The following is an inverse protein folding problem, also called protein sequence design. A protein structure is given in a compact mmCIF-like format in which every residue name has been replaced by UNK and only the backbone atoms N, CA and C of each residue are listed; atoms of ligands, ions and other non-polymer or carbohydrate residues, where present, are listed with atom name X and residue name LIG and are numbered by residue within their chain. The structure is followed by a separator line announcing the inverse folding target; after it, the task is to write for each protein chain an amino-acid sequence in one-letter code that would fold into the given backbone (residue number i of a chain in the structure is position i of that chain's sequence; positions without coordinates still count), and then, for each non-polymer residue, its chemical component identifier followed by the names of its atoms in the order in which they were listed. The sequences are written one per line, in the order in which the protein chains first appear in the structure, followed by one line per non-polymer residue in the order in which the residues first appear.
data_IF_352738977266
#
_entry.id   IF_352738977266
#
_cell.length_a   1.000
_cell.length_b   1.000
_cell.length_c   1.000
_cell.angle_alpha   90.00
_cell.angle_beta   90.00
_cell.angle_gamma   90.00
#
_symmetry.space_group_name_H-M   'P 1'
#
loop_
_entity.id
_entity.type
_entity.pdbx_description
1 polymer ?
#
# COMPACT_ATOMS: atom_id res chain seq x y z
N UNK A 1 32.34 -9.80 -33.45
CA UNK A 1 32.64 -10.78 -33.53
C UNK A 1 32.29 -11.85 -32.19
N UNK A 2 31.09 -12.42 -31.91
CA UNK A 2 30.61 -13.18 -30.83
C UNK A 2 31.48 -14.22 -30.85
N UNK A 3 31.62 -14.41 -29.28
CA UNK A 3 32.35 -15.70 -28.84
C UNK A 3 31.56 -16.22 -27.39
N UNK A 4 31.07 -17.54 -27.68
CA UNK A 4 29.71 -17.84 -26.88
C UNK A 4 30.44 -18.61 -25.72
N UNK A 5 29.80 -18.36 -24.52
CA UNK A 5 30.67 -19.59 -23.37
C UNK A 5 30.19 -20.81 -23.29
N UNK A 6 30.43 -21.99 -23.50
CA UNK A 6 29.85 -23.20 -22.78
C UNK A 6 29.86 -23.73 -21.53
N UNK A 7 28.56 -23.62 -21.21
CA UNK A 7 28.35 -24.88 -20.33
C UNK A 7 28.73 -25.98 -19.74
N UNK A 8 29.71 -26.16 -18.51
CA UNK A 8 29.86 -27.34 -18.26
C UNK A 8 28.93 -28.37 -17.51
N UNK A 9 28.80 -29.23 -17.76
CA UNK A 9 27.95 -30.61 -16.94
C UNK A 9 28.62 -30.58 -15.45
N UNK A 10 27.57 -30.18 -14.28
CA UNK A 10 27.92 -30.97 -13.12
C UNK A 10 26.99 -32.25 -12.88
N UNK A 11 27.75 -33.37 -12.58
CA UNK A 11 26.87 -34.42 -13.06
C UNK A 11 27.05 -35.01 -11.25
N UNK A 12 25.19 -34.94 -11.01
CA UNK A 12 24.62 -35.27 -9.66
C UNK A 12 25.40 -36.95 -9.73
N UNK A 13 25.87 -37.50 -8.45
CA UNK A 13 25.30 -38.86 -7.67
C UNK A 13 24.67 -39.30 -7.06
N UNK A 14 23.53 -40.51 -7.03
CA UNK A 14 22.43 -40.92 -6.05
C UNK A 14 23.38 -41.45 -4.72
N UNK A 15 22.79 -40.62 -3.83
CA UNK A 15 22.30 -41.74 -2.40
C UNK A 15 21.76 -43.21 -2.84
N UNK A 16 22.04 -43.95 -2.01
CA UNK A 16 21.41 -44.91 -1.47
C UNK A 16 21.05 -45.44 -0.34
N UNK A 17 19.30 -45.16 -0.40
CA UNK A 17 18.15 -45.97 0.33
C UNK A 17 18.62 -47.05 0.42
N UNK A 18 18.63 -47.07 2.12
CA UNK A 18 19.30 -48.24 2.84
C UNK A 18 18.01 -48.72 3.39
N UNK A 19 16.84 -49.82 3.06
CA UNK A 19 15.60 -49.99 3.75
C UNK A 19 16.27 -51.41 4.62
N UNK A 20 16.01 -51.19 5.99
CA UNK A 20 16.07 -52.63 6.89
C UNK A 20 14.60 -52.79 7.79
N UNK A 21 14.13 -53.62 7.60
CA UNK A 21 12.83 -53.80 8.36
C UNK A 21 13.31 -55.11 9.58
N UNK A 22 12.79 -54.00 10.41
CA UNK A 22 12.19 -55.34 11.72
C UNK A 22 11.03 -54.79 12.56
N UNK A 23 10.50 -56.24 12.57
CA UNK A 23 8.97 -56.68 12.82
C UNK A 23 8.64 -56.68 14.23
N UNK A 24 8.39 -55.86 15.34
CA UNK A 24 7.54 -56.76 16.47
C UNK A 24 6.40 -55.88 16.91
N UNK A 25 5.30 -56.39 17.64
CA UNK A 25 4.02 -55.13 17.64
C UNK A 25 3.58 -55.05 19.29
N UNK A 26 3.17 -53.81 19.32
CA UNK A 26 2.61 -53.57 20.69
C UNK A 26 1.11 -53.20 20.35
N UNK A 27 0.00 -53.77 21.05
CA UNK A 27 -1.48 -53.59 21.28
C UNK A 27 -1.66 -52.39 22.08
N UNK A 28 -2.59 -51.57 21.51
CA UNK A 28 -3.61 -50.63 22.01
C UNK A 28 -4.21 -50.41 23.26
N UNK A 29 -3.87 -49.53 24.23
CA UNK A 29 -5.75 -48.98 24.35
C UNK A 29 -5.83 -47.71 23.57
N UNK A 30 -6.45 -47.35 22.96
CA UNK A 30 -7.80 -45.53 22.68
C UNK A 30 -8.39 -46.01 23.76
N UNK A 31 -7.97 -44.41 24.78
CA UNK A 31 -9.47 -43.51 25.08
C UNK A 31 -10.11 -43.21 24.42
N UNK A 32 -11.36 -43.43 24.03
CA UNK A 32 -12.28 -42.53 23.31
C UNK A 32 -13.26 -42.26 24.63
N UNK A 33 -13.26 -41.24 24.96
CA UNK A 33 -14.29 -39.89 25.81
C UNK A 33 -15.68 -40.11 24.56
N UNK A 34 -16.82 -40.35 25.13
CA UNK A 34 -17.90 -39.70 24.90
C UNK A 34 -18.83 -38.34 25.56
N UNK A 35 -18.85 -37.42 25.34
CA UNK A 35 -19.86 -36.41 26.24
C UNK A 35 -20.83 -36.51 25.72
N UNK A 36 -22.15 -37.16 26.29
CA UNK A 36 -23.55 -37.15 26.02
C UNK A 36 -24.03 -35.89 26.30
N UNK A 37 -24.85 -34.89 25.75
CA UNK A 37 -26.06 -34.88 25.87
C UNK A 37 -26.41 -34.03 27.68
N UNK A 38 -27.26 -32.76 26.98
CA UNK A 38 -28.19 -32.30 28.15
C UNK A 38 -29.19 -31.48 26.67
N UNK A 39 -30.24 -32.47 26.72
CA UNK A 39 -31.88 -31.30 26.34
C UNK A 39 -32.49 -30.90 27.53
N UNK A 40 -32.87 -29.95 27.98
CA UNK A 40 -34.05 -29.55 28.43
C UNK A 40 -35.04 -28.62 27.98
N UNK A 41 -36.00 -29.17 27.48
CA UNK A 41 -37.17 -27.93 27.30
C UNK A 41 -37.98 -27.90 27.99
N UNK A 42 -39.10 -27.38 27.62
CA UNK A 42 -40.53 -26.43 29.21
C UNK A 42 -39.47 -25.11 29.69
N UNK A 43 -40.59 -23.94 29.90
CA UNK A 43 -41.45 -23.47 30.18
C UNK A 43 -42.15 -22.80 29.41
N UNK A 44 -43.10 -22.55 28.27
CA UNK A 44 -43.74 -21.03 28.07
C UNK A 44 -44.90 -21.14 29.30
N UNK A 45 -44.79 -19.85 29.53
CA UNK A 45 -45.55 -18.86 30.48
C UNK A 45 -46.34 -17.91 29.98
N UNK A 46 -47.57 -17.56 29.20
CA UNK A 46 -48.15 -17.07 28.94
C UNK A 46 -49.09 -16.10 30.02
N UNK A 47 -49.10 -15.11 30.64
CA UNK A 47 -50.17 -14.66 31.37
C UNK A 47 -50.38 -13.28 30.43
N UNK A 48 -51.98 -13.76 30.57
CA UNK A 48 -53.18 -12.52 29.64
C UNK A 48 -53.44 -11.82 31.41
N UNK A 49 -53.98 -10.83 30.87
CA UNK A 49 -54.37 -9.67 31.39
C UNK A 49 -54.75 -8.60 30.81
N UNK A 50 -55.69 -7.94 30.34
CA UNK A 50 -57.11 -7.22 30.27
C UNK A 50 -56.70 -6.49 30.90
N UNK A 51 -56.89 -5.04 30.08
CA UNK A 51 -57.98 -3.87 29.71
C UNK A 51 -57.92 -3.37 29.43
N UNK A 52 -58.54 -1.77 28.46
CA UNK A 52 -59.46 -1.16 28.20
C UNK A 52 -59.55 -0.92 26.42
N UNK A 53 -60.44 -1.04 26.01
CA UNK A 53 -61.39 -0.52 24.62
C UNK A 53 -61.48 1.57 25.23
N UNK A 54 -60.95 2.04 24.20
CA UNK A 54 -61.49 2.93 23.22
C UNK A 54 -61.32 3.11 21.98
N UNK A 55 -63.20 2.82 21.80
CA UNK A 55 -62.87 3.17 20.17
C UNK A 55 -63.39 4.47 19.54
N UNK A 56 -63.08 4.99 18.79
CA UNK A 56 -63.22 6.15 18.05
C UNK A 56 -63.04 6.05 16.62
N UNK A 57 -64.36 5.56 15.66
CA UNK A 57 -64.81 5.76 14.83
C UNK A 57 -64.32 7.68 14.29
N UNK A 58 -63.83 7.37 13.25
CA UNK A 58 -62.92 8.41 12.03
C UNK A 58 -62.97 8.48 10.81
N UNK A 59 -63.58 8.90 10.22
CA UNK A 59 -64.26 8.76 8.58
C UNK A 59 -63.11 8.71 7.62
N UNK A 60 -63.13 7.73 6.73
CA UNK A 60 -62.38 7.40 5.80
C UNK A 60 -62.40 8.59 4.33
N UNK A 61 -61.71 9.64 4.07
CA UNK A 61 -61.63 10.47 3.27
C UNK A 61 -60.49 10.60 2.75
N UNK A 62 -60.87 10.27 0.92
CA UNK A 62 -60.27 9.79 -0.09
C UNK A 62 -59.74 11.82 -0.33
N UNK A 63 -58.76 12.41 0.35
CA UNK A 63 -58.61 14.11 -0.45
C UNK A 63 -56.71 13.78 -1.34
N UNK A 64 -57.12 13.04 -2.62
CA UNK A 64 -55.89 13.43 -3.24
C UNK A 64 -56.40 14.99 -3.65
N UNK A 65 -55.26 15.59 -3.89
CA UNK A 65 -55.15 17.31 -3.86
C UNK A 65 -54.94 18.29 -2.69
N UNK A 66 -54.62 17.56 -1.51
CA UNK A 66 -54.10 18.97 -0.67
C UNK A 66 -52.44 18.72 -0.51
N UNK A 67 -51.32 18.53 -1.14
CA UNK A 67 -49.76 19.18 -0.83
C UNK A 67 -49.11 19.28 -2.15
N UNK A 68 -49.36 19.99 -2.83
CA UNK A 68 -48.26 20.67 -3.71
C UNK A 68 -46.90 20.40 -3.06
N UNK A 69 -46.49 19.13 -2.53
CA UNK A 69 -44.61 19.23 -2.02
C UNK A 69 -44.16 19.87 -3.70
N UNK A 70 -43.26 20.81 -2.17
CA UNK A 70 -42.51 21.47 -3.06
C UNK A 70 -41.08 20.60 -2.75
N UNK A 71 -40.91 19.98 -3.96
CA UNK A 71 -40.00 19.18 -4.14
C UNK A 71 -38.92 20.57 -4.10
N UNK A 72 -38.58 20.94 -2.32
CA UNK A 72 -37.09 20.92 -2.05
C UNK A 72 -36.00 19.95 -2.93
N UNK A 73 -35.05 20.67 -3.67
CA UNK A 73 -34.39 19.82 -4.77
C UNK A 73 -33.82 19.39 -3.77
N UNK A 74 -33.64 17.97 -3.35
CA UNK A 74 -33.29 17.37 -2.46
C UNK A 74 -31.46 17.39 -3.02
N UNK A 75 -30.73 17.76 -2.15
CA UNK A 75 -29.00 17.74 -2.91
C UNK A 75 -28.88 16.45 -2.48
N UNK A 76 -28.20 16.19 -4.23
CA UNK A 76 -27.87 14.40 -4.40
C UNK A 76 -26.95 14.29 -3.08
N UNK A 77 -26.99 13.11 -2.97
CA UNK A 77 -25.98 12.47 -1.73
C UNK A 77 -24.81 12.35 -1.79
N UNK A 78 -24.40 13.70 -2.15
CA UNK A 78 -22.38 13.13 -2.54
C UNK A 78 -21.50 13.17 -1.70
N UNK A 79 -21.10 12.00 -2.34
CA UNK A 79 -20.22 11.59 -1.28
C UNK A 79 -18.74 12.25 -1.01
N UNK A 80 -18.67 12.94 -2.31
CA UNK A 80 -17.62 14.30 -2.12
C UNK A 80 -17.87 15.73 -2.63
N UNK A 81 -16.84 16.69 -2.54
CA UNK A 81 -17.51 17.89 -3.11
C UNK A 81 -16.97 17.69 -4.72
N UNK A 82 -16.84 18.48 -5.20
CA UNK A 82 -16.46 18.97 -6.84
C UNK A 82 -14.68 18.94 -6.48
N UNK A 83 -14.40 19.56 -5.94
CA UNK A 83 -12.78 19.95 -5.44
C UNK A 83 -12.14 18.53 -4.86
N UNK A 84 -12.23 17.70 -3.89
CA UNK A 84 -12.03 16.58 -3.62
C UNK A 84 -12.37 15.92 -4.85
N UNK A 85 -13.11 15.97 -5.53
CA UNK A 85 -13.52 14.72 -6.85
C UNK A 85 -12.12 15.11 -8.27
N UNK A 86 -12.07 16.46 -8.14
CA UNK A 86 -10.64 16.91 -9.19
C UNK A 86 -9.78 16.32 -8.69
N UNK A 87 -9.26 16.51 -7.40
CA UNK A 87 -7.90 16.12 -6.41
C UNK A 87 -7.59 14.44 -6.62
N UNK A 88 -8.66 13.77 -6.23
CA UNK A 88 -8.68 12.54 -6.56
C UNK A 88 -8.20 12.07 -8.21
N UNK A 89 -8.80 12.36 -8.74
CA UNK A 89 -9.00 12.33 -10.24
C UNK A 89 -7.21 12.93 -10.66
N UNK A 90 -6.98 13.86 -10.65
CA UNK A 90 -5.94 14.40 -10.80
C UNK A 90 -4.61 13.18 -10.32
N UNK A 91 -4.55 12.96 -8.95
CA UNK A 91 -3.83 12.11 -8.50
C UNK A 91 -3.57 11.20 -9.13
N UNK A 92 -4.86 10.34 -9.44
CA UNK A 92 -4.87 8.59 -9.44
C UNK A 92 -4.29 8.91 -11.37
N UNK A 93 -4.76 9.93 -12.16
CA UNK A 93 -4.41 9.87 -13.40
C UNK A 93 -2.68 10.59 -13.67
N UNK A 94 -2.10 11.24 -12.95
CA UNK A 94 -0.85 11.19 -12.80
C UNK A 94 -0.16 9.83 -11.94
N UNK A 95 -0.45 8.89 -11.68
CA UNK A 95 0.03 7.48 -11.15
C UNK A 95 -0.49 6.76 -12.33
N UNK A 96 -1.32 6.69 -13.11
CA UNK A 96 -1.29 5.82 -14.19
C UNK A 96 -0.52 6.37 -15.56
N UNK A 97 -0.65 7.72 -16.02
CA UNK A 97 0.41 8.38 -16.77
C UNK A 97 1.76 8.38 -16.33
N UNK A 98 2.28 8.56 -15.51
CA UNK A 98 3.92 8.09 -14.98
C UNK A 98 4.14 6.74 -15.00
N UNK A 99 3.38 5.87 -14.49
CA UNK A 99 3.78 4.25 -14.22
C UNK A 99 3.77 3.88 -15.97
N UNK A 100 2.87 4.28 -16.84
CA UNK A 100 2.79 4.01 -18.15
C UNK A 100 3.81 4.21 -19.19
N UNK A 101 4.72 5.60 -19.07
CA UNK A 101 5.75 6.31 -19.13
C UNK A 101 6.84 5.46 -18.70
N UNK A 102 7.09 5.32 -17.36
CA UNK A 102 8.15 4.20 -16.85
C UNK A 102 8.34 3.18 -17.20
N UNK A 103 7.30 2.60 -17.89
CA UNK A 103 7.49 1.04 -18.87
C UNK A 103 7.76 1.61 -20.23
N UNK A 104 7.20 2.57 -21.04
CA UNK A 104 8.06 2.88 -22.11
C UNK A 104 9.57 3.19 -21.94
N UNK A 105 9.80 4.33 -20.91
CA UNK A 105 11.33 4.34 -21.01
C UNK A 105 12.05 3.25 -20.89
N UNK A 106 11.50 2.30 -19.99
CA UNK A 106 12.34 1.22 -19.27
C UNK A 106 12.50 0.41 -20.98
N UNK A 107 11.35 -0.10 -21.31
CA UNK A 107 12.00 -0.41 -23.10
C UNK A 107 12.63 0.41 -23.84
N UNK A 108 12.75 1.47 -23.27
CA UNK A 108 13.77 2.63 -24.69
C UNK A 108 14.86 2.12 -24.23
N UNK A 109 14.97 1.73 -22.76
CA UNK A 109 16.71 1.19 -22.22
C UNK A 109 17.09 2.69 -21.25
N UNK A 110 16.01 3.49 -21.23
CA UNK A 110 16.37 4.87 -19.98
C UNK A 110 16.69 4.32 -18.49
N UNK A 111 15.73 3.39 -17.97
CA UNK A 111 15.87 2.65 -16.75
C UNK A 111 16.11 1.28 -16.94
N UNK A 112 17.18 0.86 -15.70
CA UNK A 112 17.87 -0.09 -15.62
C UNK A 112 17.50 -0.83 -14.35
N UNK A 113 17.24 -2.41 -14.05
CA UNK A 113 17.45 -3.26 -13.03
C UNK A 113 16.01 -3.49 -12.69
N UNK A 114 15.48 -3.36 -11.61
CA UNK A 114 14.37 -3.52 -10.60
C UNK A 114 12.92 -2.45 -11.38
N UNK A 115 11.86 -2.37 -12.12
CA UNK A 115 10.89 -1.47 -11.87
C UNK A 115 9.60 -2.28 -11.84
N UNK A 116 8.77 -1.99 -10.75
CA UNK A 116 7.82 -2.35 -10.27
C UNK A 116 6.51 -1.41 -10.03
N UNK A 117 6.17 -1.44 -11.06
CA UNK A 117 4.39 -0.79 -11.42
C UNK A 117 3.62 -0.29 -10.54
N UNK A 118 3.16 0.84 -10.60
CA UNK A 118 1.72 0.49 -9.45
C UNK A 118 0.34 0.74 -10.26
N UNK A 119 0.64 0.81 -11.48
CA UNK A 119 -0.72 0.58 -11.93
C UNK A 119 -1.84 -0.49 -11.94
N UNK A 120 -3.22 0.48 -11.90
CA UNK A 120 -4.45 -0.34 -11.32
C UNK A 120 -4.96 -0.42 -9.94
N UNK A 121 -3.81 -0.22 -8.94
CA UNK A 121 -4.20 -0.01 -7.89
C UNK A 121 -3.91 1.64 -7.07
N UNK A 122 -4.21 2.79 -8.05
CA UNK A 122 -4.01 4.18 -7.89
C UNK A 122 -5.32 4.46 -6.67
N UNK A 123 -6.62 3.73 -6.38
CA UNK A 123 -7.44 3.84 -5.64
C UNK A 123 -7.20 3.94 -4.26
N UNK A 124 -6.35 3.13 -4.31
CA UNK A 124 -5.59 2.89 -3.15
C UNK A 124 -4.60 4.00 -2.36
N UNK A 125 -3.23 4.33 -2.87
CA UNK A 125 -2.62 5.25 -2.35
C UNK A 125 -3.36 6.49 -2.84
N UNK A 126 -4.09 7.10 -3.76
CA UNK A 126 -4.48 8.09 -3.93
C UNK A 126 -5.47 8.50 -2.40
N UNK A 127 -6.79 7.24 -1.91
CA UNK A 127 -7.54 7.42 -1.32
C UNK A 127 -6.92 7.78 0.34
N UNK A 128 -5.87 7.04 0.33
CA UNK A 128 -5.32 7.56 1.94
C UNK A 128 -4.54 8.35 1.61
N UNK A 129 -3.50 8.93 0.55
CA UNK A 129 -2.33 10.05 1.15
C UNK A 129 -2.62 10.81 1.00
N UNK A 130 -4.20 11.78 0.23
CA UNK A 130 -4.69 12.55 -0.32
C UNK A 130 -5.32 13.24 1.28
N UNK A 131 -5.48 12.32 2.05
CA UNK A 131 -6.27 12.80 3.31
C UNK A 131 -4.94 13.42 4.39
N UNK A 132 -3.84 12.76 4.37
CA UNK A 132 -2.80 13.50 5.17
C UNK A 132 -1.90 14.86 5.56
N UNK A 133 -1.78 15.35 6.53
CA UNK A 133 -1.15 16.29 6.31
C UNK A 133 0.41 16.09 6.02
N UNK A 134 1.08 17.55 6.04
CA UNK A 134 2.10 17.42 5.62
C UNK A 134 2.98 16.20 6.30
N UNK A 135 3.10 16.47 7.83
CA UNK A 135 3.75 15.78 9.16
C UNK A 135 3.46 14.43 9.36
N UNK A 136 2.58 13.88 8.72
CA UNK A 136 2.26 12.44 8.69
C UNK A 136 3.25 11.53 7.69
N UNK A 137 3.54 10.45 8.34
CA UNK A 137 4.13 10.33 7.30
C UNK A 137 3.78 8.90 6.43
N UNK A 138 4.47 8.56 5.51
CA UNK A 138 4.13 7.38 4.30
C UNK A 138 5.43 6.41 4.57
N UNK A 139 5.25 4.90 4.96
CA UNK A 139 6.08 3.81 4.82
C UNK A 139 5.73 3.02 3.64
N UNK A 140 6.68 2.88 2.36
CA UNK A 140 6.19 2.09 1.37
C UNK A 140 6.97 1.00 1.12
N UNK A 141 6.55 0.07 0.50
CA UNK A 141 7.06 -1.14 -0.28
C UNK A 141 8.26 -1.02 -1.46
N UNK A 142 8.49 -1.87 -1.95
CA UNK A 142 9.61 -1.44 -3.31
C UNK A 142 8.49 -0.73 -4.86
N UNK A 143 7.47 -0.73 -4.49
CA UNK A 143 6.56 -0.32 -5.94
C UNK A 143 5.72 0.88 -4.81
N UNK A 144 6.74 2.44 -4.99
CA UNK A 144 6.47 3.28 -4.13
C UNK A 144 6.25 4.69 -4.81
N UNK A 145 6.53 4.08 -6.22
CA UNK A 145 6.71 5.77 -7.32
C UNK A 145 5.35 6.65 -7.15
N UNK A 146 4.42 6.02 -7.00
CA UNK A 146 3.00 6.56 -6.96
C UNK A 146 2.60 7.06 -5.54
N UNK A 147 3.10 6.28 -3.90
CA UNK A 147 3.35 6.68 -2.93
C UNK A 147 4.08 8.05 -2.90
N UNK A 148 4.96 8.01 -3.86
CA UNK A 148 6.25 9.48 -3.39
C UNK A 148 4.83 10.44 -4.32
N UNK A 149 4.49 10.23 -5.36
CA UNK A 149 3.94 10.98 -6.04
C UNK A 149 2.77 11.38 -5.13
N UNK A 150 1.71 11.01 -4.79
CA UNK A 150 1.20 10.96 -3.69
C UNK A 150 1.37 12.18 -2.97
N UNK A 151 1.99 11.59 -2.52
CA UNK A 151 2.52 12.29 -1.37
C UNK A 151 3.23 14.22 -1.21
N UNK A 152 3.67 13.96 -2.49
CA UNK A 152 3.98 15.42 -3.44
C UNK A 152 5.30 15.47 -3.85
N UNK A 153 6.46 14.07 -3.86
CA UNK A 153 7.52 13.93 -4.90
C UNK A 153 7.24 14.49 -6.09
N UNK A 154 7.88 15.31 -6.74
CA UNK A 154 8.06 15.84 -7.67
C UNK A 154 7.84 14.52 -9.13
N UNK A 155 7.22 14.31 -9.93
CA UNK A 155 7.69 13.90 -11.27
C UNK A 155 8.93 13.82 -11.76
N UNK A 156 9.16 14.85 -12.03
CA UNK A 156 11.05 15.35 -12.34
C UNK A 156 11.88 14.65 -11.18
N UNK A 157 11.68 14.56 -9.56
CA UNK A 157 12.76 14.32 -8.81
C UNK A 157 12.27 12.99 -8.75
N UNK A 158 11.12 12.04 -8.62
CA UNK A 158 10.97 10.47 -8.97
C UNK A 158 11.28 10.11 -10.50
N UNK A 159 10.99 10.24 -11.65
CA UNK A 159 11.83 10.37 -13.01
C UNK A 159 12.85 9.98 -13.11
N UNK A 160 13.76 11.10 -12.51
CA UNK A 160 15.16 11.07 -12.28
C UNK A 160 16.07 10.68 -11.61
N UNK A 161 15.38 9.56 -10.41
CA UNK A 161 16.01 8.78 -9.54
C UNK A 161 15.87 7.46 -10.08
N UNK A 162 14.70 7.61 -11.15
CA UNK A 162 14.64 5.93 -11.75
C UNK A 162 15.39 5.94 -13.06
N UNK A 163 15.82 7.48 -13.59
CA UNK A 163 17.11 7.48 -15.23
C UNK A 163 17.98 7.35 -13.81
N UNK A 164 18.42 7.13 -12.62
CA UNK A 164 19.68 7.27 -12.08
C UNK A 164 20.73 8.51 -11.83
N UNK A 165 19.79 9.50 -11.61
CA UNK A 165 20.48 11.00 -12.16
C UNK A 165 20.64 11.77 -10.82
N UNK A 166 21.44 12.38 -10.54
CA UNK A 166 21.94 13.39 -9.25
C UNK A 166 20.64 14.06 -8.70
N UNK A 167 19.95 14.47 -9.99
CA UNK A 167 18.81 15.58 -9.70
C UNK A 167 17.45 14.58 -8.72
N UNK A 168 17.61 13.25 -8.96
CA UNK A 168 16.64 12.33 -8.31
C UNK A 168 16.48 12.08 -6.59
N UNK A 169 15.02 12.05 -6.28
CA UNK A 169 14.94 11.83 -4.79
C UNK A 169 15.98 11.81 -3.82
N UNK A 170 16.52 10.19 -4.26
CA UNK A 170 17.84 9.62 -3.58
C UNK A 170 18.87 9.65 -4.07
N UNK A 171 19.62 11.09 -5.33
CA UNK A 171 20.31 11.19 -5.86
C UNK A 171 20.87 10.31 -7.11
N UNK A 172 19.85 9.34 -7.46
CA UNK A 172 20.16 8.49 -8.39
C UNK A 172 20.83 7.07 -7.76
N UNK A 173 20.65 6.77 -6.20
CA UNK A 173 21.69 5.60 -5.50
C UNK A 173 20.35 4.91 -5.07
N UNK A 174 19.27 5.46 -5.29
CA UNK A 174 18.30 3.89 -4.78
C UNK A 174 17.13 3.63 -6.32
N UNK A 175 17.02 4.50 -6.95
CA UNK A 175 16.36 3.57 -8.22
C UNK A 175 14.94 3.83 -8.07
N UNK A 176 14.62 2.18 -8.69
CA UNK A 176 12.75 2.52 -8.65
C UNK A 176 12.49 1.63 -7.39
N UNK A 177 13.46 0.93 -6.11
CA UNK A 177 12.61 0.47 -5.28
C UNK A 177 12.58 0.88 -3.92
N UNK A 178 13.94 2.58 -4.03
CA UNK A 178 13.65 3.17 -3.05
C UNK A 178 13.96 4.18 -2.98
N UNK A 179 12.31 4.79 -2.87
CA UNK A 179 12.10 6.21 -2.71
C UNK A 179 11.90 7.22 -1.63
N UNK A 180 12.36 7.86 -1.00
CA UNK A 180 13.01 8.72 0.32
C UNK A 180 12.39 9.97 0.27
N UNK A 181 12.08 10.67 1.01
CA UNK A 181 12.04 12.48 0.84
C UNK A 181 11.49 12.76 2.43
N UNK A 182 12.24 13.64 3.00
CA UNK A 182 12.15 13.96 4.15
C UNK A 182 11.33 15.69 4.22
N UNK A 183 11.66 15.83 2.81
CA UNK A 183 10.30 17.11 3.15
C UNK A 183 8.85 16.56 2.70
N UNK A 184 8.70 15.65 2.21
CA UNK A 184 7.40 14.98 1.81
C UNK A 184 6.72 13.89 3.30
N UNK A 185 7.95 13.46 4.20
CA UNK A 185 7.93 12.42 4.96
C UNK A 185 7.73 10.85 4.41
N UNK A 186 7.98 11.02 3.48
CA UNK A 186 8.67 9.06 2.70
C UNK A 186 9.41 8.77 3.34
N UNK A 187 9.20 8.01 4.20
CA UNK A 187 10.35 7.23 4.88
C UNK A 187 11.02 6.03 4.18
N UNK A 188 10.91 6.14 2.98
CA UNK A 188 11.46 4.78 1.95
C UNK A 188 10.24 3.92 1.44
N UNK A 189 10.37 3.43 0.26
CA UNK A 189 10.20 1.93 -0.46
C UNK A 189 11.21 0.69 -0.01
N UNK A 190 11.03 -0.24 0.42
CA UNK A 190 11.65 -0.86 1.09
C UNK A 190 11.80 -2.52 -0.18
N UNK A 191 12.63 -3.35 -0.43
CA UNK A 191 13.26 -4.09 -1.11
C UNK A 191 12.94 -5.38 -0.54
N UNK A 192 13.21 -5.54 0.45
CA UNK A 192 12.83 -6.64 1.57
C UNK A 192 11.39 -6.60 1.84
N UNK A 193 11.26 -7.65 1.97
CA UNK A 193 9.52 -8.02 2.02
C UNK A 193 9.20 -7.79 3.62
N UNK A 194 8.71 -7.20 4.33
CA UNK A 194 8.10 -7.00 5.56
C UNK A 194 9.11 -5.58 6.41
N UNK A 195 9.97 -5.14 5.49
CA UNK A 195 11.31 -4.42 6.50
C UNK A 195 10.84 -3.19 6.63
N UNK A 196 9.78 -2.42 5.83
CA UNK A 196 9.36 -1.18 6.12
C UNK A 196 8.36 -0.84 7.19
N UNK A 197 7.59 -2.32 7.87
CA UNK A 197 6.47 -2.57 8.55
C UNK A 197 7.09 -1.74 10.08
N UNK A 198 8.53 -2.66 10.35
CA UNK A 198 8.88 -2.08 11.55
C UNK A 198 9.59 -0.37 11.86
N UNK A 199 9.86 0.04 10.48
CA UNK A 199 10.11 1.57 10.47
C UNK A 199 9.00 2.32 10.02
N UNK A 200 7.86 1.84 9.87
CA UNK A 200 6.85 2.20 10.21
C UNK A 200 5.56 2.76 11.63
N UNK A 201 6.31 1.64 12.52
CA UNK A 201 5.93 1.15 13.59
C UNK A 201 6.89 2.49 14.60
N UNK A 202 8.08 2.47 14.31
CA UNK A 202 8.96 2.94 14.82
C UNK A 202 8.76 4.89 14.89
N UNK A 203 8.33 5.51 13.28
CA UNK A 203 7.96 6.17 13.24
C UNK A 203 6.77 7.04 13.83
N UNK A 204 5.56 5.66 14.03
CA UNK A 204 4.31 6.21 14.60
C UNK A 204 5.19 6.25 16.67
N UNK A 205 5.19 5.77 17.16
CA UNK A 205 5.98 5.63 17.71
C UNK A 205 6.66 6.84 18.50
N UNK A 206 7.40 7.67 17.67
CA UNK A 206 8.10 8.62 17.57
C UNK A 206 6.68 10.05 18.07
N UNK A 207 5.90 9.93 17.16
CA UNK A 207 4.60 10.77 17.16
C UNK A 207 3.56 10.87 18.74
N UNK A 208 4.13 9.29 18.88
CA UNK A 208 3.68 9.44 20.55
C UNK A 208 4.53 9.96 21.20
N UNK A 209 6.11 9.41 21.88
CA UNK A 209 6.48 9.66 21.78
C UNK A 209 7.01 11.59 22.44
N UNK A 210 7.01 11.95 21.17
CA UNK A 210 6.64 13.63 21.21
C UNK A 210 5.14 14.10 21.98
N UNK A 211 3.88 13.91 21.72
CA UNK A 211 2.97 14.48 22.43
C UNK A 211 3.24 13.79 23.54
N UNK A 212 2.85 12.29 24.52
CA UNK A 212 3.20 12.47 25.81
C UNK A 212 4.88 11.91 26.31
N UNK A 213 5.63 11.98 26.03
CA UNK A 213 6.80 12.18 26.81
C UNK A 213 8.04 13.74 26.65
N UNK A 214 7.62 14.24 25.39
CA UNK A 214 8.22 15.64 25.03
C UNK A 214 6.98 16.46 25.29
N UNK A 215 6.37 16.40 25.50
CA UNK A 215 5.39 17.44 25.82
C UNK A 215 4.40 18.46 24.42
N UNK A 216 4.82 17.62 23.58
CA UNK A 216 4.32 18.36 22.44
C UNK A 216 2.95 18.08 21.89
N UNK A 217 2.37 18.93 23.12
CA UNK A 217 0.37 18.41 22.81
C UNK A 217 0.06 18.30 21.62
N UNK A 218 0.61 19.03 20.73
CA UNK A 218 -0.29 19.48 19.37
C UNK A 218 0.04 18.07 18.47
N UNK A 219 1.14 17.34 18.80
CA UNK A 219 1.54 16.41 17.92
C UNK A 219 0.33 15.36 17.94
N UNK A 220 0.47 15.28 16.55
CA UNK A 220 -1.20 14.03 16.43
C UNK A 220 -0.97 13.79 14.99
N UNK A 221 0.36 13.63 14.73
CA UNK A 221 1.00 12.61 13.56
C UNK A 221 0.20 11.54 13.24
N UNK A 222 -0.24 11.19 12.27
CA UNK A 222 0.13 9.65 11.97
C UNK A 222 0.81 9.05 10.84
N UNK A 223 0.76 7.82 11.10
CA UNK A 223 1.60 6.84 10.20
C UNK A 223 1.22 5.79 8.92
N UNK A 224 0.92 6.19 7.91
CA UNK A 224 0.92 4.84 6.89
C UNK A 224 1.97 3.87 6.74
N UNK A 225 1.56 2.65 6.63
CA UNK A 225 2.10 1.74 6.70
C UNK A 225 1.69 0.93 5.34
N UNK A 226 1.91 0.89 4.24
CA UNK A 226 1.74 0.41 3.07
C UNK A 226 2.60 -0.78 2.80
N UNK A 227 1.76 -2.20 2.38
CA UNK A 227 2.57 -3.42 2.08
C UNK A 227 1.42 -4.42 1.36
N UNK A 228 2.53 -5.02 0.58
CA UNK A 228 1.61 -6.56 -0.17
C UNK A 228 0.75 -7.91 0.73
N UNK A 229 -0.23 -8.10 0.27
CA UNK A 229 -0.74 -9.42 0.85
C UNK A 229 -0.09 -10.66 1.04
N UNK A 230 1.36 -11.00 0.10
CA UNK A 230 2.04 -11.51 0.40
C UNK A 230 3.09 -11.42 1.67
N UNK A 231 3.45 -10.08 2.34
CA UNK A 231 4.13 -9.59 3.10
C UNK A 231 3.02 -10.11 4.80
N UNK A 232 2.60 -10.23 4.50
CA UNK A 232 1.23 -10.68 5.60
C UNK A 232 2.06 -12.08 6.33
N UNK A 233 2.47 -12.97 5.33
CA UNK A 233 2.83 -13.45 5.78
C UNK A 233 4.18 -13.87 6.95
N UNK A 234 5.05 -12.65 6.94
CA UNK A 234 6.27 -13.00 7.75
C UNK A 234 5.74 -12.19 8.65
N UNK A 235 6.71 -13.00 9.93
CA UNK A 235 6.81 -12.91 11.68
C UNK A 235 6.99 -11.29 11.92
N UNK A 236 7.48 -10.23 11.33
CA UNK A 236 7.55 -8.95 11.74
C UNK A 236 6.37 -7.97 11.43
N UNK A 237 5.41 -8.53 10.54
CA UNK A 237 4.22 -7.89 10.27
C UNK A 237 3.35 -8.49 11.94
N UNK A 238 3.36 -9.80 12.49
CA UNK A 238 2.62 -9.81 13.72
C UNK A 238 3.21 -9.36 15.02
N UNK A 239 4.24 -9.20 14.72
CA UNK A 239 5.53 -8.27 15.77
C UNK A 239 4.87 -6.89 15.83
N UNK A 240 4.70 -6.25 15.01
CA UNK A 240 4.26 -5.19 14.93
C UNK A 240 2.91 -4.68 15.23
N UNK A 241 2.18 -5.41 14.66
CA UNK A 241 0.63 -5.54 14.85
C UNK A 241 0.74 -5.19 16.52
N UNK A 242 1.41 -6.12 17.45
CA UNK A 242 1.22 -6.41 18.63
C UNK A 242 1.59 -4.89 19.79
N UNK A 243 2.88 -4.85 18.97
CA UNK A 243 3.16 -3.87 19.78
C UNK A 243 2.82 -2.49 19.18
N UNK A 244 1.74 -1.99 18.09
CA UNK A 244 1.56 -0.92 17.85
C UNK A 244 0.18 -1.05 18.58
N UNK A 245 -0.65 -1.86 18.80
CA UNK A 245 -1.84 -2.31 19.72
C UNK A 245 -2.02 -1.95 21.42
N UNK A 246 -0.28 -2.71 21.44
CA UNK A 246 0.06 -2.30 23.29
C UNK A 246 0.16 -0.75 23.32
N UNK A 247 0.67 -0.57 22.62
CA UNK A 247 1.02 1.11 22.28
C UNK A 247 0.26 2.57 21.88
N UNK A 248 -1.14 1.61 21.72
CA UNK A 248 -2.06 2.47 20.84
C UNK A 248 -1.24 3.85 20.17
N UNK A 249 -0.25 3.03 19.06
CA UNK A 249 0.22 3.97 18.09
C UNK A 249 -0.50 4.32 16.88
N UNK A 250 -0.28 5.70 16.48
CA UNK A 250 -0.93 6.38 15.53
C UNK A 250 -0.30 5.83 14.43
N UNK A 251 -0.69 4.52 13.76
CA UNK A 251 -0.59 3.88 12.76
C UNK A 251 -1.81 3.52 11.94
N UNK A 252 -1.98 3.41 10.46
CA UNK A 252 -2.76 2.40 9.81
C UNK A 252 -1.67 1.71 8.98
N UNK A 253 -2.01 0.44 9.22
CA UNK A 253 -1.58 -0.51 8.17
C UNK A 253 -2.34 -1.12 7.12
N UNK A 254 -1.90 -0.41 5.86
CA UNK A 254 -2.84 -0.59 5.11
C UNK A 254 -2.03 -1.98 4.00
N UNK A 255 -2.84 -2.80 3.58
CA UNK A 255 -2.81 -4.00 2.53
C UNK A 255 -3.23 -3.94 1.37
N UNK A 256 -2.43 -3.56 0.69
CA UNK A 256 -2.59 -3.75 -0.94
C UNK A 256 -2.37 -4.94 -1.49
N UNK A 257 -3.51 -5.75 -1.15
CA UNK A 257 -3.80 -7.38 -1.74
C UNK A 257 -4.50 -7.53 -2.94
N UNK A 258 -3.32 -7.33 -4.20
CA UNK A 258 -3.71 -7.36 -5.38
C UNK A 258 -3.57 -9.15 -5.90
N UNK A 259 -4.14 -9.88 -4.87
CA UNK A 259 -4.08 -11.36 -5.02
C UNK A 259 -2.73 -11.83 -5.09
N UNK A 260 -1.90 -11.54 -5.47
CA UNK A 260 -0.38 -12.20 -6.39
C UNK A 260 0.56 -11.59 -5.29
N UNK A 261 1.17 -12.49 -4.80
CA UNK A 261 2.93 -12.45 -4.45
C UNK A 261 3.89 -12.75 -5.46
N UNK A 262 4.37 -12.34 -6.12
CA UNK A 262 5.11 -12.74 -7.08
C UNK A 262 4.16 -13.59 -8.43
N UNK A 263 4.30 -14.46 -8.20
CA UNK A 263 3.82 -15.93 -8.84
C UNK A 263 3.11 -17.09 -8.06
N UNK A 264 2.84 -16.41 -6.49
CA UNK A 264 2.07 -16.83 -5.04
C UNK A 264 0.46 -16.17 -5.02
N UNK A 265 -0.37 -17.01 -5.83
CA UNK A 265 -1.33 -16.78 -5.41
C UNK A 265 -1.66 -16.56 -4.13
N UNK A 266 -2.94 -15.32 -3.50
CA UNK A 266 -3.23 -14.61 -2.19
C UNK A 266 -4.24 -16.68 -2.08
N UNK A 267 -5.08 -16.80 -2.28
CA UNK A 267 -5.74 -18.32 -2.01
C UNK A 267 -4.52 -19.24 -1.04
N UNK A 268 -3.38 -19.79 -1.77
CA UNK A 268 -2.39 -20.28 -1.52
C UNK A 268 -1.25 -20.04 -0.81
N UNK A 269 -1.32 -18.73 -0.26
CA UNK A 269 -0.16 -17.96 0.81
C UNK A 269 -0.47 -18.38 1.61
N UNK A 270 -1.55 -18.28 2.54
CA UNK A 270 -1.97 -18.13 3.76
C UNK A 270 -3.21 -19.25 4.04
N UNK A 271 -3.18 -19.88 5.20
CA UNK A 271 -3.85 -20.76 5.99
C UNK A 271 -5.83 -19.90 6.14
N UNK A 272 -5.49 -18.04 6.11
CA UNK A 272 -7.15 -18.18 6.52
C UNK A 272 -6.63 -16.47 5.24
N UNK A 273 -7.31 -16.44 4.06
CA UNK A 273 -6.88 -15.41 2.84
C UNK A 273 -7.70 -13.80 3.33
N UNK A 274 -8.66 -14.41 4.51
CA UNK A 274 -9.04 -12.25 5.22
C UNK A 274 -8.32 -12.15 5.77
N UNK A 275 -6.99 -11.31 5.40
CA UNK A 275 -5.89 -10.34 5.94
C UNK A 275 -6.64 -9.26 7.30
N UNK A 276 -7.46 -8.70 6.93
CA UNK A 276 -8.51 -7.98 8.01
C UNK A 276 -8.68 -8.58 8.83
N UNK A 277 -9.21 -9.83 9.20
CA UNK A 277 -9.85 -10.58 10.42
C UNK A 277 -7.90 -10.95 11.05
N UNK A 278 -6.92 -10.71 10.57
CA UNK A 278 -5.62 -10.60 11.51
C UNK A 278 -5.65 -9.88 12.64
N UNK A 279 -6.56 -8.46 11.94
CA UNK A 279 -6.74 -7.30 12.72
C UNK A 279 -6.89 -7.49 14.83
N UNK A 280 -8.42 -8.32 14.08
CA UNK A 280 -8.66 -8.49 16.11
C UNK A 280 -8.28 -9.67 16.66
N UNK A 281 -7.47 -10.14 16.14
CA UNK A 281 -6.45 -11.15 17.07
C UNK A 281 -5.45 -10.36 18.19
N UNK A 282 -5.11 -9.40 17.94
CA UNK A 282 -4.34 -8.08 18.88
C UNK A 282 -5.32 -7.44 19.33
N UNK A 283 -6.61 -6.91 18.97
CA UNK A 283 -7.18 -5.86 19.48
C UNK A 283 -7.79 -4.59 18.82
N UNK A 284 -7.06 -5.01 17.41
CA UNK A 284 -7.06 -3.97 16.68
C UNK A 284 -8.32 -4.11 15.20
N UNK A 285 -9.17 -2.70 15.45
CA UNK A 285 -9.82 -3.25 13.76
C UNK A 285 -9.55 -3.68 12.74
N UNK A 286 -10.11 -4.67 11.96
CA UNK A 286 -9.78 -4.84 10.76
C UNK A 286 -10.69 -4.81 9.94
N UNK A 287 -10.41 -3.93 8.87
CA UNK A 287 -11.56 -3.45 7.93
C UNK A 287 -10.83 -4.23 6.37
N UNK A 288 -12.09 -4.54 5.52
CA UNK A 288 -11.91 -4.80 4.26
C UNK A 288 -12.51 -4.07 3.42
N UNK A 289 -11.96 -3.53 2.43
CA UNK A 289 -12.35 -2.91 1.14
C UNK A 289 -11.98 -2.58 0.54
N UNK A 290 -12.91 -2.70 -0.88
CA UNK A 290 -12.75 -2.58 -2.39
C UNK A 290 -11.93 -1.51 -2.92
N UNK A 291 -10.31 -2.11 -2.80
CA UNK A 291 -9.54 -1.27 -3.33
C UNK A 291 -9.53 -0.93 -4.82
N UNK A 292 -10.48 -0.99 -5.95
CA UNK A 292 -10.71 -0.40 -6.73
C UNK A 292 -11.79 0.88 -6.54
N UNK A 293 -12.04 1.24 -5.67
CA UNK A 293 -13.28 2.00 -5.56
C UNK A 293 -12.36 3.49 -4.44
N UNK A 294 -12.16 4.01 -5.06
CA UNK A 294 -11.90 5.27 -4.24
C UNK A 294 -12.55 5.81 -3.06
N UNK A 295 -13.59 6.16 -3.79
CA UNK A 295 -14.48 6.55 -2.71
C UNK A 295 -14.84 6.02 -1.16
N UNK A 296 -14.93 4.96 -1.67
CA UNK A 296 -14.84 3.37 -0.42
C UNK A 296 -13.63 3.71 0.32
N UNK A 297 -12.49 3.60 -0.18
CA UNK A 297 -11.08 3.46 0.20
C UNK A 297 -10.72 4.76 1.19
N UNK A 298 -11.11 5.85 0.46
CA UNK A 298 -11.09 7.55 1.28
C UNK A 298 -12.23 7.41 2.54
N UNK A 299 -13.48 7.02 1.83
CA UNK A 299 -14.23 6.63 3.58
C UNK A 299 -13.41 6.14 5.01
N UNK A 300 -12.80 4.54 4.22
CA UNK A 300 -12.33 3.91 5.46
C UNK A 300 -11.16 4.87 6.21
N UNK A 301 -10.26 5.39 5.01
CA UNK A 301 -8.95 6.20 5.77
C UNK A 301 -9.26 7.20 6.46
N UNK A 302 -10.98 8.15 6.23
CA UNK A 302 -11.15 9.32 7.21
C UNK A 302 -11.08 8.73 8.50
N UNK A 303 -11.84 7.60 8.72
CA UNK A 303 -12.22 6.75 10.13
C UNK A 303 -10.56 6.24 10.69
N UNK A 304 -9.77 5.49 9.80
CA UNK A 304 -8.95 5.15 10.65
C UNK A 304 -7.95 5.77 10.36
N UNK A 305 -7.59 6.67 9.95
CA UNK A 305 -6.52 8.06 9.87
C UNK A 305 -7.33 9.20 10.89
N UNK A 306 -8.15 9.24 11.16
CA UNK A 306 -9.14 9.83 12.31
C UNK A 306 -8.93 9.22 13.39
N UNK A 307 -9.29 7.86 13.68
CA UNK A 307 -8.66 7.04 14.85
C UNK A 307 -7.39 6.97 15.54
N UNK A 308 -6.62 6.74 14.44
CA UNK A 308 -5.10 7.12 14.61
C UNK A 308 -4.68 8.20 15.71
N UNK A 309 -4.97 9.76 14.81
CA UNK A 309 -4.85 10.91 15.15
C UNK A 309 -5.27 11.23 16.79
N UNK A 310 -6.46 10.42 16.37
CA UNK A 310 -7.47 10.62 18.07
C UNK A 310 -6.57 9.81 19.60
N UNK A 311 -5.80 8.94 19.18
CA UNK A 311 -4.84 8.41 20.25
C UNK A 311 -5.63 6.65 20.22
N UNK A 312 -6.71 6.64 19.75
CA UNK A 312 -7.51 5.41 19.69
C UNK A 312 -6.60 4.45 19.56
N UNK A 313 -5.52 4.08 18.87
CA UNK A 313 -4.75 3.20 18.40
C UNK A 313 -4.92 2.41 16.93
N UNK A 314 -4.25 1.53 16.79
CA UNK A 314 -3.91 1.01 15.08
C UNK A 314 -5.02 1.03 14.39
N UNK A 315 -5.05 0.85 12.82
CA UNK A 315 -6.34 -0.05 12.37
C UNK A 315 -5.10 -0.77 11.31
N UNK A 316 -5.67 -2.60 10.82
CA UNK A 316 -5.38 -2.62 9.70
C UNK A 316 -6.58 -3.18 8.80
N UNK A 317 -6.01 -2.12 7.87
CA UNK A 317 -7.11 -1.86 6.38
C UNK A 317 -6.15 -3.22 4.99
N UNK A 318 -7.31 -3.82 4.79
CA UNK A 318 -7.29 -4.72 3.68
C UNK A 318 -7.67 -3.95 2.56
N UNK A 319 -7.16 -3.79 1.43
CA UNK A 319 -7.47 -3.27 0.05
C UNK A 319 -7.39 -4.08 -1.45
N UNK A 320 -8.53 -4.96 -1.19
CA UNK A 320 -8.90 -5.51 -2.24
C UNK A 320 -8.03 -5.13 -3.49
N UNK A 321 -7.49 -4.76 -4.43
CA UNK A 321 -6.81 -4.32 -5.56
C UNK A 321 -6.51 -4.82 -6.63
N UNK A 322 -6.01 -4.58 -7.87
CA UNK A 322 -5.08 -5.29 -8.79
C UNK A 322 -3.99 -4.65 -9.35
N UNK A 323 -2.88 -5.25 -9.65
CA UNK A 323 -1.92 -4.59 -10.23
C UNK A 323 -2.25 -5.35 -11.53
N UNK A 324 -2.13 -4.23 -12.62
CA UNK A 324 -2.82 -4.67 -14.05
C UNK A 324 -1.47 -5.23 -15.21
N UNK A 325 -0.09 -4.92 -14.24
CA UNK A 325 1.16 -5.42 -14.92
C UNK A 325 1.40 -6.61 -14.31
N UNK A 326 2.86 -7.08 -14.85
CA UNK A 326 3.12 -8.41 -13.84
C UNK A 326 3.87 -8.03 -12.43
N UNK A 327 4.79 -8.68 -11.98
CA UNK A 327 5.20 -8.43 -10.42
C UNK A 327 6.12 -6.86 -10.91
N UNK A 328 7.26 -7.47 -11.68
CA UNK A 328 7.63 -6.52 -12.39
C UNK A 328 7.71 -6.50 -14.02
N UNK A 329 8.41 -5.33 -14.83
CA UNK A 329 8.57 -5.63 -16.43
C UNK A 329 9.67 -6.39 -16.74
N UNK A 330 10.31 -7.24 -15.86
CA UNK A 330 10.44 -8.48 -16.21
C UNK A 330 10.23 -9.97 -16.00
N UNK A 331 8.83 -9.45 -15.75
CA UNK A 331 7.74 -10.57 -15.27
C UNK A 331 6.48 -10.61 -16.86
N UNK A 332 6.69 -11.54 -17.14
CA UNK A 332 5.30 -11.60 -18.27
C UNK A 332 4.31 -11.90 -18.38
N UNK A 333 3.62 -11.87 -16.78
CA UNK A 333 2.51 -12.23 -15.94
C UNK A 333 1.72 -13.83 -17.13
N UNK A 334 2.50 -14.64 -17.04
CA UNK A 334 2.01 -16.09 -17.74
C UNK A 334 1.09 -16.70 -16.47
N UNK A 335 1.20 -16.21 -15.36
CA UNK A 335 0.67 -17.34 -14.47
C UNK A 335 -0.90 -17.31 -13.90
N UNK A 336 -1.37 -15.86 -14.38
CA UNK A 336 -2.52 -15.31 -13.74
C UNK A 336 -3.87 -15.71 -14.84
N UNK A 337 -5.02 -15.85 -15.05
CA UNK A 337 -5.98 -16.28 -15.38
C UNK A 337 -6.28 -15.19 -16.35
N UNK A 338 -6.41 -15.13 -17.72
CA UNK A 338 -6.63 -14.25 -18.79
C UNK A 338 -8.29 -13.61 -18.40
N UNK A 339 -8.93 -14.09 -17.68
CA UNK A 339 -10.97 -14.00 -17.63
C UNK A 339 -10.49 -13.19 -16.36
N UNK A 340 -9.61 -13.48 -15.33
CA UNK A 340 -9.44 -12.34 -13.84
C UNK A 340 -8.39 -11.18 -14.46
N UNK A 341 -7.81 -11.13 -14.93
CA UNK A 341 -7.24 -9.89 -15.75
C UNK A 341 -8.56 -8.99 -16.32
N UNK A 342 -9.26 -9.94 -17.42
CA UNK A 342 -10.32 -9.26 -17.68
C UNK A 342 -11.16 -8.32 -16.50
N UNK A 343 -11.25 -9.20 -16.04
CA UNK A 343 -12.55 -8.66 -14.86
C UNK A 343 -12.38 -7.61 -13.91
N UNK A 344 -10.89 -7.32 -13.51
CA UNK A 344 -10.04 -6.34 -13.04
C UNK A 344 -10.04 -5.10 -13.66
N UNK A 345 -9.30 -5.15 -15.07
CA UNK A 345 -9.76 -4.56 -15.82
C UNK A 345 -10.66 -3.27 -16.17
N UNK A 346 -11.97 -4.12 -16.61
CA UNK A 346 -13.08 -3.19 -16.66
C UNK A 346 -13.73 -2.65 -15.25
N UNK A 347 -13.14 -2.69 -14.01
CA UNK A 347 -13.03 -2.08 -12.62
C UNK A 347 -11.70 -1.06 -12.64
N UNK A 348 -11.43 -0.22 -13.85
CA UNK A 348 -10.25 0.58 -13.66
C UNK A 348 -11.01 2.04 -12.42
N UNK A 349 -10.36 2.37 -11.53
CA UNK A 349 -10.38 3.01 -10.48
C UNK A 349 -10.66 4.46 -11.17
N UNK A 350 -9.90 4.76 -12.24
CA UNK A 350 -9.81 6.37 -13.02
C UNK A 350 -11.08 6.12 -13.88
N UNK A 351 -11.96 5.19 -14.24
CA UNK A 351 -12.76 4.73 -15.31
C UNK A 351 -13.91 5.00 -14.21
N UNK A 352 -13.84 4.74 -13.04
CA UNK A 352 -15.13 4.35 -12.06
C UNK A 352 -15.52 6.13 -11.29
N UNK A 353 -13.99 6.15 -11.30
CA UNK A 353 -14.53 7.60 -10.75
C UNK A 353 -15.17 9.19 -11.76
N UNK A 354 -14.52 8.66 -12.91
CA UNK A 354 -15.15 9.80 -13.96
C UNK A 354 -15.88 9.73 -14.35
N UNK A 355 -16.68 8.53 -13.92
CA UNK A 355 -17.78 8.04 -14.58
C UNK A 355 -18.65 9.01 -12.88
N UNK A 356 -18.80 8.59 -11.76
CA UNK A 356 -19.16 8.86 -10.75
C UNK A 356 -19.25 10.85 -10.96
N UNK A 357 -17.80 11.37 -11.10
CA UNK A 357 -18.33 12.51 -11.44
C UNK A 357 -18.87 13.53 -12.28
N UNK A 358 -19.22 12.70 -13.20
CA UNK A 358 -19.93 13.02 -14.61
C UNK A 358 -21.14 12.69 -14.14
N UNK A 359 -21.95 11.53 -13.77
CA UNK A 359 -23.23 11.27 -13.51
C UNK A 359 -23.75 12.03 -12.32
N UNK A 360 -23.27 12.91 -11.47
CA UNK A 360 -23.41 13.56 -10.72
C UNK A 360 -23.54 14.71 -10.82
N UNK A 361 -22.80 15.27 -12.00
CA UNK A 361 -22.30 16.90 -12.36
C UNK A 361 -21.72 18.18 -11.36
N UNK A 362 -20.39 16.73 -10.84
CA UNK A 362 -19.36 17.73 -10.46
C UNK A 362 -18.54 18.15 -11.33
N UNK A 363 -18.22 17.30 -12.37
CA UNK A 363 -17.05 17.88 -13.45
C UNK A 363 -17.77 17.80 -14.67
N UNK A 364 -16.74 18.39 -15.75
CA UNK A 364 -17.80 18.81 -16.88
C UNK A 364 -16.53 17.42 -17.79
N UNK A 365 -16.73 16.95 -18.95
CA UNK A 365 -15.88 16.56 -19.80
C UNK A 365 -14.49 17.53 -20.26
N UNK A 366 -14.87 18.72 -20.28
CA UNK A 366 -13.30 19.28 -20.71
C UNK A 366 -12.58 19.44 -19.21
N UNK A 367 -13.17 19.77 -18.10
CA UNK A 367 -12.61 20.23 -17.03
C UNK A 367 -12.04 18.50 -17.23
N UNK A 368 -11.96 17.10 -17.46
CA UNK A 368 -11.65 16.05 -16.80
C UNK A 368 -10.42 15.99 -18.03
N UNK A 369 -10.65 16.27 -19.41
CA UNK A 369 -9.78 16.62 -20.89
C UNK A 369 -8.37 17.64 -20.52
N UNK A 370 -8.90 18.71 -19.60
CA UNK A 370 -7.41 19.86 -19.05
C UNK A 370 -6.48 18.97 -17.77
N UNK A 371 -7.00 18.03 -17.21
CA UNK A 371 -6.34 17.45 -16.11
C UNK A 371 -5.41 16.48 -16.68
N UNK A 372 -6.03 15.55 -17.70
CA UNK A 372 -5.65 14.75 -18.54
C UNK A 372 -4.61 15.51 -19.45
N UNK A 373 -4.74 16.53 -20.06
CA UNK A 373 -3.68 17.26 -21.17
C UNK A 373 -2.40 17.61 -19.95
N UNK A 374 -2.67 18.13 -19.12
CA UNK A 374 -1.82 18.40 -17.97
C UNK A 374 -1.46 17.62 -17.49
N UNK A 375 -1.62 16.35 -17.12
CA UNK A 375 -0.62 15.36 -16.63
C UNK A 375 0.34 15.03 -17.62
N UNK A 376 -0.20 14.63 -18.82
CA UNK A 376 0.70 14.06 -19.54
C UNK A 376 1.94 15.73 -20.11
N UNK A 377 1.22 16.57 -20.06
CA UNK A 377 2.96 17.81 -19.97
C UNK A 377 3.66 17.76 -18.83
N UNK A 378 2.96 17.31 -17.51
CA UNK A 378 3.66 17.29 -16.14
C UNK A 378 4.97 15.76 -16.66
N UNK A 379 4.46 14.62 -17.20
CA UNK A 379 5.22 13.38 -17.57
C UNK A 379 6.10 13.88 -18.59
N UNK A 380 5.68 14.17 -19.89
CA UNK A 380 6.58 14.36 -20.86
C UNK A 380 7.79 15.38 -19.97
N UNK A 381 7.47 16.45 -19.78
CA UNK A 381 8.25 17.80 -18.69
C UNK A 381 9.35 16.36 -17.93
N UNK A 382 9.09 15.70 -17.24
CA UNK A 382 9.71 15.12 -16.56
C UNK A 382 10.67 13.58 -16.67
N UNK A 383 10.09 13.47 -18.10
CA UNK A 383 11.07 13.03 -19.23
C UNK A 383 12.34 13.45 -19.69
N UNK A 384 11.73 14.73 -19.84
CA UNK A 384 12.99 15.80 -20.55
C UNK A 384 14.00 16.09 -19.92
N UNK A 385 13.58 16.75 -18.28
CA UNK A 385 14.39 16.88 -17.24
C UNK A 385 15.33 15.74 -16.81
N UNK A 386 14.88 14.31 -16.62
CA UNK A 386 15.26 13.13 -16.56
C UNK A 386 16.52 13.35 -17.40
N UNK A 387 16.50 13.33 -18.66
CA UNK A 387 17.32 13.07 -19.44
C UNK A 387 18.24 14.14 -19.74
N UNK A 388 18.27 15.34 -19.53
CA UNK A 388 19.21 16.38 -19.22
C UNK A 388 20.12 16.48 -17.90
N UNK A 389 19.24 15.50 -17.23
CA UNK A 389 19.82 16.04 -15.71
C UNK A 389 21.62 15.27 -15.69
N UNK A 390 21.88 15.15 -15.06
CA UNK A 390 23.70 15.02 -15.05
C UNK A 390 23.44 13.50 -14.18
N UNK A 391 24.18 12.78 -14.55
CA UNK A 391 24.84 11.41 -13.62
C UNK A 391 25.47 11.76 -12.83
N UNK A 392 25.31 10.87 -11.41
CA UNK A 392 26.29 11.05 -10.77
C UNK A 392 27.79 10.71 -10.64
N UNK A 393 28.58 12.14 -10.03
CA UNK A 393 29.83 12.07 -10.50
C UNK A 393 30.43 10.14 -9.62
N UNK A 394 31.45 10.03 -9.65
CA UNK A 394 31.98 8.93 -9.18
C UNK A 394 32.39 9.01 -7.67
N UNK A 395 32.78 10.15 -7.26
CA UNK A 395 33.06 10.69 -6.34
C UNK A 395 31.78 10.86 -5.10
N UNK A 396 30.55 10.93 -5.88
CA UNK A 396 29.39 10.41 -4.91
C UNK A 396 29.06 8.91 -4.36
N UNK A 397 30.12 8.10 -4.95
CA UNK A 397 29.73 6.33 -4.75
C UNK A 397 29.82 6.15 -2.95
N UNK A 398 30.61 7.04 -1.98
CA UNK A 398 30.64 6.76 -0.60
C UNK A 398 30.40 8.26 -0.18
N UNK A 399 29.52 9.02 -0.68
CA UNK A 399 28.80 9.84 -0.23
C UNK A 399 27.35 9.37 0.63
N UNK A 400 27.29 9.20 2.27
CA UNK A 400 26.04 9.15 2.87
C UNK A 400 26.34 7.32 3.46
N UNK A 401 27.57 6.85 2.89
CA UNK A 401 27.51 5.80 3.87
C UNK A 401 27.17 5.50 5.30
N UNK A 402 28.01 7.13 5.64
CA UNK A 402 28.06 7.23 7.44
C UNK A 402 27.51 8.84 7.19
N UNK A 403 26.79 9.42 8.42
CA UNK A 403 26.29 10.64 8.61
C UNK A 403 27.74 11.76 8.87
N UNK A 404 28.63 11.33 8.86
CA UNK A 404 29.70 11.93 9.72
C UNK A 404 31.21 10.76 8.62
N UNK A 405 31.52 11.29 7.77
CA UNK A 405 32.49 10.75 7.30
C UNK A 405 33.66 10.16 7.89
N UNK A 406 33.95 10.49 8.75
CA UNK A 406 34.79 9.89 10.06
C UNK A 406 34.62 8.83 9.85
N UNK A 407 33.25 8.32 9.89
CA UNK A 407 32.76 6.67 10.27
C UNK A 407 33.42 5.19 9.46
N UNK A 408 34.47 6.31 8.50
CA UNK A 408 35.43 5.20 7.65
C UNK A 408 36.35 4.55 8.63
N UNK A 409 36.95 5.48 9.72
CA UNK A 409 37.62 5.47 10.47
C UNK A 409 39.33 5.77 9.98
N UNK A 410 40.41 5.18 10.68
CA UNK A 410 41.59 5.92 10.55
C UNK A 410 42.43 5.12 9.72
N UNK A 411 42.80 5.08 8.33
CA UNK A 411 43.68 4.48 7.68
C UNK A 411 45.13 4.01 8.23
N UNK A 412 46.21 3.75 7.63
CA UNK A 412 47.29 2.99 8.28
C UNK A 412 48.74 4.09 8.59
N UNK A 413 47.71 5.13 7.83
CA UNK A 413 48.95 6.37 8.23
C UNK A 413 48.23 6.85 9.29
N UNK A 414 47.51 6.89 9.94
CA UNK A 414 46.73 7.33 10.93
C UNK A 414 46.09 8.67 10.65
N UNK A 415 45.77 8.91 9.32
CA UNK A 415 44.70 9.82 8.85
C UNK A 415 43.10 9.45 9.32
N UNK A 416 42.28 10.02 8.92
CA UNK A 416 40.86 9.79 8.52
C UNK A 416 40.95 9.03 7.30
N UNK A 417 40.54 8.10 7.12
CA UNK A 417 40.16 7.16 5.50
C UNK A 417 39.72 8.13 4.39
N UNK A 418 38.54 9.08 4.96
CA UNK A 418 38.28 9.68 4.06
C UNK A 418 38.48 11.07 3.73
N UNK A 419 40.15 11.13 4.42
CA UNK A 419 40.80 12.59 4.15
C UNK A 419 41.79 11.85 3.15
N UNK A 420 41.90 10.67 3.19
CA UNK A 420 42.87 9.97 1.67
C UNK A 420 42.23 10.13 0.33
N UNK A 421 43.13 11.19 -0.46
CA UNK A 421 43.04 11.22 -1.57
C UNK A 421 42.86 10.33 -2.61
N UNK A 422 42.74 8.83 -2.45
CA UNK A 422 42.60 8.13 -3.66
C UNK A 422 41.16 7.18 -2.73
N UNK A 423 40.96 7.44 -1.37
CA UNK A 423 39.93 7.29 -0.85
C UNK A 423 38.73 7.67 -1.54
N UNK A 424 38.24 8.83 -2.20
CA UNK A 424 37.32 9.38 -3.00
C UNK A 424 37.31 9.03 -4.31
N UNK A 425 38.61 8.65 -4.54
CA UNK A 425 39.02 8.85 -6.20
C UNK A 425 37.46 7.12 -6.57
N UNK A 426 36.83 6.04 -5.58
CA UNK A 426 35.85 5.37 -6.29
C UNK A 426 37.00 4.31 -6.72
N UNK A 427 36.63 3.29 -5.65
CA UNK A 427 37.76 2.02 -5.83
C UNK A 427 36.92 1.17 -7.10
N UNK A 428 36.47 1.82 -8.21
CA UNK A 428 35.81 0.74 -8.61
C UNK A 428 36.63 0.83 -10.34
N UNK A 429 37.67 0.08 -10.45
CA UNK A 429 38.02 -0.21 -11.71
C UNK A 429 36.55 -0.69 -12.48
N UNK A 430 36.01 -0.54 -13.29
CA UNK A 430 35.37 -1.37 -13.67
C UNK A 430 35.20 -1.47 -15.34
#
# INVERSE_FOLDING_TARGET
MATAFSPSKFAAQPFPLNTTSQNNPLTIPTIASPFLGSTRKLIRLCSSSNLNLRRRSGTVVAVSDVVKENKSKSTPNLLITKEEGLELYEDMVLGRAFEEMCAQMYYRGKMFGFVHLYNGQEAVSTGFIKLLKQQDSVVSTYRDHVHALSKGVSARAVMSELFGKTTGCCRGQGGSMHMFSREHNVLGGFAFIGEGIPVATGAAFTSKYKREVLKEVDCDHVTLAFFGDGTCNNGQFFECLNMAALWKLPIVFVVENNLWAIGMSHLRATSDPQIYKKGPAFGMPGVHVDGMDVLKVREVAKEAIGRARRGEGPTLVECETYRFRGHSLADPDELRDPAEKAHYAARDPITALKKYLTENNLTSEADLKAIDKKIDEVVEEAVEFADESPVPPRSQLLENVFADPKGFGIGPDGRYRCEDPKFTEGTAQV
#
